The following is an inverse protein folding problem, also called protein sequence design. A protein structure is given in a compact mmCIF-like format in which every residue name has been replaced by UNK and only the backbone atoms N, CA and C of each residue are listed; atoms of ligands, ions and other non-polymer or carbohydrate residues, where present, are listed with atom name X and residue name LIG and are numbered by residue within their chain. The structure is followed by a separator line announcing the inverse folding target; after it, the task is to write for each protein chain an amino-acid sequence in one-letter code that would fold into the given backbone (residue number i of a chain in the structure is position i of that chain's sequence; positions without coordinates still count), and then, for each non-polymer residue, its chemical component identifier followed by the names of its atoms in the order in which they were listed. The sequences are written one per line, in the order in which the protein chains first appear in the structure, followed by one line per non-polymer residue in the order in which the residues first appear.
data_IF_357839716482
#
_entry.id   IF_357839716482
#
_cell.length_a   1.000
_cell.length_b   1.000
_cell.length_c   1.000
_cell.angle_alpha   90.00
_cell.angle_beta   90.00
_cell.angle_gamma   90.00
#
_symmetry.space_group_name_H-M   'P 1'
#
loop_
_entity.id
_entity.type
_entity.pdbx_description
1 polymer ?
#
# COMPACT_ATOMS: atom_id res chain seq x y z
N UNK A 1 -4.41 -2.52 -17.61
CA UNK A 1 -3.11 -2.45 -17.21
C UNK A 1 -2.19 -3.37 -18.38
N UNK A 2 -0.91 -3.45 -18.81
CA UNK A 2 -0.23 -4.14 -19.46
C UNK A 2 0.32 -5.16 -18.44
N UNK A 3 0.85 -6.50 -19.52
CA UNK A 3 1.23 -7.59 -18.37
C UNK A 3 2.15 -6.95 -17.65
N UNK A 4 2.82 -8.41 -16.59
CA UNK A 4 4.07 -8.18 -15.75
C UNK A 4 5.26 -7.41 -16.84
N UNK A 5 6.03 -8.36 -17.66
CA UNK A 5 6.68 -8.63 -18.71
C UNK A 5 6.94 -6.98 -19.60
N UNK A 6 5.55 -7.03 -19.89
CA UNK A 6 5.71 -5.54 -21.23
C UNK A 6 5.95 -4.41 -19.64
N UNK A 7 5.56 -3.77 -18.49
CA UNK A 7 6.25 -3.23 -17.53
C UNK A 7 7.83 -3.56 -17.59
N UNK A 8 8.12 -4.57 -17.43
CA UNK A 8 9.68 -4.64 -17.34
C UNK A 8 10.23 -4.01 -18.30
N UNK A 9 9.93 -4.09 -19.41
CA UNK A 9 10.32 -3.75 -21.04
C UNK A 9 10.13 -2.31 -20.74
N UNK A 10 9.22 -1.35 -20.84
CA UNK A 10 8.67 -0.19 -20.85
C UNK A 10 9.70 0.95 -19.68
N UNK A 11 9.85 -0.21 -18.40
CA UNK A 11 11.28 0.41 -17.28
C UNK A 11 12.23 1.08 -18.11
N UNK A 12 12.62 0.28 -18.90
CA UNK A 12 14.17 0.63 -19.50
C UNK A 12 14.65 1.66 -20.39
N UNK A 13 13.10 2.43 -20.85
CA UNK A 13 12.87 3.63 -21.42
C UNK A 13 13.42 4.74 -20.71
N UNK A 14 13.34 5.00 -18.82
CA UNK A 14 13.33 5.48 -17.56
C UNK A 14 14.49 5.65 -17.24
N UNK A 15 14.91 6.91 -16.75
CA UNK A 15 16.56 7.22 -16.14
C UNK A 15 16.28 6.31 -14.79
N UNK A 16 17.90 5.77 -14.38
CA UNK A 16 18.09 4.56 -13.27
C UNK A 16 17.36 3.39 -13.63
N UNK A 17 17.17 3.17 -15.14
CA UNK A 17 17.36 1.63 -15.72
C UNK A 17 17.76 1.87 -16.68
N UNK A 18 18.32 2.41 -17.71
CA UNK A 18 19.25 2.62 -18.85
C UNK A 18 18.67 3.56 -19.74
N UNK A 19 17.51 3.93 -19.43
CA UNK A 19 17.30 4.79 -20.85
C UNK A 19 17.38 5.89 -20.37
N UNK A 20 16.71 7.02 -20.97
CA UNK A 20 16.42 8.71 -21.08
C UNK A 20 15.47 9.75 -20.77
N UNK A 21 14.80 9.05 -20.43
CA UNK A 21 13.24 9.30 -19.81
C UNK A 21 13.51 9.63 -18.81
N UNK A 22 12.94 11.09 -18.59
CA UNK A 22 12.70 11.43 -16.79
C UNK A 22 11.89 10.77 -16.30
N UNK A 23 11.56 10.70 -15.03
CA UNK A 23 10.95 9.80 -14.10
C UNK A 23 8.99 10.32 -14.48
N UNK A 24 8.46 9.60 -15.17
CA UNK A 24 7.04 10.08 -15.31
C UNK A 24 6.16 10.27 -14.53
N UNK A 25 4.79 11.33 -14.68
CA UNK A 25 4.46 12.15 -13.57
C UNK A 25 2.53 11.85 -13.46
N UNK A 26 2.27 11.01 -14.50
CA UNK A 26 0.96 10.64 -14.86
C UNK A 26 -0.05 10.01 -13.84
N UNK A 27 -1.05 9.26 -13.71
CA UNK A 27 -1.76 8.13 -13.44
C UNK A 27 -1.84 6.82 -13.85
N UNK A 28 -1.28 6.62 -14.93
CA UNK A 28 -0.93 5.94 -15.91
C UNK A 28 -0.38 4.67 -15.25
N UNK A 29 -0.57 3.45 -15.35
CA UNK A 29 -0.66 2.10 -14.57
C UNK A 29 1.15 2.22 -14.74
N UNK A 30 1.50 2.10 -15.92
CA UNK A 30 3.17 2.02 -16.46
C UNK A 30 4.28 3.55 -15.78
N UNK A 31 3.72 4.56 -15.39
CA UNK A 31 3.98 5.15 -15.02
C UNK A 31 3.94 4.79 -12.91
N UNK A 32 2.96 4.89 -12.64
CA UNK A 32 3.37 4.45 -11.25
C UNK A 32 3.74 3.37 -11.14
N UNK A 33 3.83 2.16 -12.06
CA UNK A 33 4.90 1.23 -11.86
C UNK A 33 6.79 1.58 -11.68
N UNK A 34 6.88 2.49 -12.86
CA UNK A 34 8.16 3.06 -13.17
C UNK A 34 8.39 4.22 -11.86
N UNK A 35 7.73 4.86 -11.21
CA UNK A 35 8.07 5.43 -10.14
C UNK A 35 8.35 4.53 -8.78
N UNK A 36 7.73 3.31 -8.26
CA UNK A 36 7.73 2.83 -6.61
C UNK A 36 9.07 1.87 -7.79
N UNK A 37 8.98 1.23 -8.91
CA UNK A 37 10.30 0.91 -8.94
C UNK A 37 11.06 1.41 -8.79
N UNK A 38 11.55 2.66 -9.23
CA UNK A 38 12.53 3.41 -9.09
C UNK A 38 13.12 4.16 -7.85
N UNK A 39 11.71 4.75 -7.14
CA UNK A 39 12.46 5.01 -5.30
C UNK A 39 12.71 3.56 -4.61
N UNK A 40 12.21 2.42 -5.17
CA UNK A 40 12.61 1.45 -4.20
C UNK A 40 14.33 1.08 -4.55
N UNK A 41 15.14 1.02 -4.87
CA UNK A 41 16.36 1.20 -5.61
C UNK A 41 16.69 2.08 -4.48
N UNK A 42 16.22 3.56 -3.65
CA UNK A 42 16.93 3.69 -3.24
C UNK A 42 16.42 3.98 -1.40
N UNK A 43 15.25 2.96 -1.16
CA UNK A 43 15.12 3.00 0.04
C UNK A 43 16.46 2.13 1.07
N UNK A 44 16.62 3.16 2.11
CA UNK A 44 17.98 2.88 2.99
C UNK A 44 17.14 1.39 3.59
N UNK A 45 18.64 0.23 4.17
CA UNK A 45 17.82 -0.52 5.04
C UNK A 45 17.31 0.31 6.08
N UNK A 46 15.92 -0.52 6.35
CA UNK A 46 15.43 -0.27 7.94
C UNK A 46 16.60 0.20 9.23
N UNK A 47 16.03 0.96 10.04
CA UNK A 47 17.03 0.45 11.55
C UNK A 47 15.85 -0.09 11.89
N UNK A 48 14.71 0.28 11.76
CA UNK A 48 13.67 -0.66 12.71
C UNK A 48 11.96 -0.90 11.88
N UNK A 49 11.13 -1.65 12.54
CA UNK A 49 9.77 -1.56 12.09
C UNK A 49 9.16 -0.47 11.50
N UNK A 50 9.22 0.59 12.41
CA UNK A 50 8.43 1.89 11.75
C UNK A 50 9.20 2.36 10.85
N UNK A 51 10.69 2.85 10.82
CA UNK A 51 11.10 3.23 9.45
C UNK A 51 10.92 1.92 8.19
N UNK A 52 10.79 0.39 8.35
CA UNK A 52 10.24 -0.08 7.53
C UNK A 52 8.89 0.11 6.92
N UNK A 53 8.03 0.50 7.84
CA UNK A 53 6.68 0.24 7.51
C UNK A 53 6.19 1.99 6.89
N UNK A 54 6.76 3.06 7.64
CA UNK A 54 6.84 4.33 6.67
C UNK A 54 7.68 4.72 5.39
N UNK A 55 8.83 3.80 4.90
CA UNK A 55 9.52 3.81 3.95
C UNK A 55 8.40 3.33 2.76
N UNK A 56 7.60 2.27 3.24
CA UNK A 56 6.87 1.72 2.27
C UNK A 56 5.65 2.14 1.70
N UNK A 57 4.96 2.98 3.36
CA UNK A 57 4.19 3.72 3.15
C UNK A 57 4.68 5.10 2.10
N UNK A 58 5.31 5.99 2.50
CA UNK A 58 6.21 6.59 1.16
C UNK A 58 5.83 6.22 -0.48
N UNK A 59 6.27 4.99 -0.43
CA UNK A 59 6.09 4.64 -1.81
C UNK A 59 4.70 4.68 -2.19
N UNK A 60 3.80 4.01 -1.45
CA UNK A 60 2.52 3.51 -2.11
C UNK A 60 2.01 5.09 -1.66
N UNK A 61 2.21 6.19 -1.02
CA UNK A 61 1.34 7.17 -1.69
C UNK A 61 1.83 8.30 -2.96
N UNK A 62 3.58 7.78 -3.27
CA UNK A 62 3.76 8.18 -4.69
C UNK A 62 3.09 7.88 -5.85
N UNK A 63 2.59 6.49 -5.60
CA UNK A 63 1.82 5.44 -6.44
C UNK A 63 0.28 6.07 -6.29
N UNK A 64 -0.02 6.44 -5.32
CA UNK A 64 -1.75 6.99 -5.28
C UNK A 64 -2.29 7.53 -6.31
N UNK A 65 -3.57 7.58 -6.58
CA UNK A 65 -4.27 8.35 -7.69
C UNK A 65 -4.98 9.60 -6.91
N UNK A 66 -5.08 10.14 -6.78
CA UNK A 66 -5.99 11.39 -6.20
C UNK A 66 -7.58 11.59 -6.41
N UNK A 67 -8.18 12.02 -5.79
CA UNK A 67 -9.33 12.00 -6.22
C UNK A 67 -9.31 13.45 -7.24
N UNK A 68 -10.13 13.03 -7.96
CA UNK A 68 -10.32 14.25 -9.74
C UNK A 68 -9.33 14.17 -10.62
N UNK A 69 -8.14 13.46 -10.07
CA UNK A 69 -7.34 13.09 -11.06
C UNK A 69 -7.47 13.32 -12.50
N UNK A 70 -7.02 13.57 -13.17
CA UNK A 70 -7.12 13.00 -14.77
C UNK A 70 -6.55 11.46 -15.14
N UNK A 71 -7.57 10.73 -14.55
CA UNK A 71 -7.26 9.33 -15.37
C UNK A 71 -8.08 9.39 -16.45
N UNK A 72 -7.25 8.01 -17.29
CA UNK A 72 -8.34 7.05 -18.71
C UNK A 72 -8.73 5.78 -18.21
N UNK A 73 -9.09 5.25 -19.09
CA UNK A 73 -9.64 3.86 -18.71
C UNK A 73 -9.27 3.07 -17.94
N UNK A 74 -10.28 2.47 -16.85
CA UNK A 74 -9.53 1.53 -16.43
C UNK A 74 -8.73 1.99 -14.98
N UNK A 75 -8.77 3.66 -15.04
CA UNK A 75 -7.56 4.20 -14.10
C UNK A 75 -8.58 4.64 -13.13
N UNK A 76 -8.38 4.60 -11.21
CA UNK A 76 -9.80 4.83 -10.43
C UNK A 76 -8.38 5.51 -9.47
N UNK A 77 -9.46 6.64 -8.32
CA UNK A 77 -8.85 7.25 -7.57
C UNK A 77 -8.36 5.90 -6.05
N UNK A 78 -7.12 6.35 -5.35
CA UNK A 78 -6.89 4.70 -4.33
C UNK A 78 -7.98 5.59 -3.50
N UNK A 79 -8.64 4.25 -2.66
CA UNK A 79 -9.55 4.56 -1.61
C UNK A 79 -8.93 4.41 -0.48
N UNK A 80 -8.09 2.76 -0.55
CA UNK A 80 -7.32 2.59 0.82
C UNK A 80 -5.77 1.98 0.25
N UNK A 81 -4.80 1.96 1.03
CA UNK A 81 -4.10 1.15 1.52
C UNK A 81 -3.73 0.34 2.00
N UNK A 82 -2.63 -0.58 2.00
CA UNK A 82 -2.22 -1.39 2.78
C UNK A 82 -0.67 -2.19 2.78
N UNK A 83 -0.12 -2.41 4.22
CA UNK A 83 1.44 -2.90 4.26
C UNK A 83 1.11 -4.14 4.98
N UNK A 84 2.22 -5.09 4.58
CA UNK A 84 2.00 -6.03 5.77
C UNK A 84 3.41 -6.71 6.22
N UNK A 85 3.38 -6.54 6.76
CA UNK A 85 4.62 -6.97 8.08
C UNK A 85 4.70 -8.22 7.87
N UNK A 86 5.39 -9.44 7.32
CA UNK A 86 5.67 -10.75 7.53
C UNK A 86 6.40 -11.14 8.41
N UNK A 87 7.06 -10.49 9.19
CA UNK A 87 8.03 -10.54 10.19
C UNK A 87 7.50 -11.12 11.47
N UNK A 88 6.78 -9.73 11.45
CA UNK A 88 6.12 -9.21 12.64
C UNK A 88 4.64 -9.74 12.89
N UNK A 89 4.26 -10.44 11.40
CA UNK A 89 3.34 -10.53 11.37
C UNK A 89 1.74 -9.60 11.50
N UNK A 90 1.95 -8.08 11.42
CA UNK A 90 1.01 -7.13 11.55
C UNK A 90 0.45 -6.33 9.90
N UNK A 91 -0.93 -6.21 10.09
CA UNK A 91 -1.49 -5.56 9.01
C UNK A 91 -1.96 -4.42 9.16
N UNK A 92 -1.09 -3.70 8.02
CA UNK A 92 -1.65 -1.96 8.14
C UNK A 92 -2.61 -2.12 6.93
N UNK A 93 -3.77 -0.94 7.12
CA UNK A 93 -4.57 -0.53 6.85
C UNK A 93 -4.90 0.38 6.98
N UNK A 94 -5.10 1.61 5.49
CA UNK A 94 -5.58 3.18 5.22
C UNK A 94 -6.64 3.18 4.92
N UNK A 95 -7.51 3.70 5.29
CA UNK A 95 -9.03 4.02 4.49
C UNK A 95 -8.47 5.53 4.27
N UNK A 96 -8.49 6.27 2.69
CA UNK A 96 -8.09 7.67 2.01
C UNK A 96 -8.38 8.71 2.53
N UNK A 97 -10.00 8.53 2.86
CA UNK A 97 -10.70 9.71 3.64
C UNK A 97 -10.61 9.95 5.58
N UNK A 98 -9.63 8.82 5.93
CA UNK A 98 -9.57 9.31 7.51
C UNK A 98 -8.33 9.65 7.82
N UNK A 99 -7.93 10.84 8.59
CA UNK A 99 -6.76 11.31 8.90
C UNK A 99 -5.72 10.10 9.51
N UNK A 100 -5.96 9.05 9.63
CA UNK A 100 -5.11 8.28 10.26
C UNK A 100 -4.73 6.43 9.93
N UNK A 101 -4.12 6.28 10.42
CA UNK A 101 -3.86 4.65 9.99
C UNK A 101 -4.04 3.66 11.23
N UNK A 102 -4.91 2.37 10.55
CA UNK A 102 -5.08 1.39 11.85
C UNK A 102 -3.87 -0.23 11.32
N UNK A 103 -3.76 -0.44 12.43
CA UNK A 103 -3.25 -2.16 12.15
C UNK A 103 -3.75 -3.57 12.83
N UNK A 104 -3.20 -4.53 12.91
CA UNK A 104 -3.52 -5.93 13.43
C UNK A 104 -2.21 -6.03 13.83
N UNK A 105 -2.43 -6.89 14.77
CA UNK A 105 -1.13 -7.93 15.11
C UNK A 105 -1.67 -8.65 14.81
N UNK A 106 -1.72 -9.85 14.44
CA UNK A 106 -1.91 -11.18 14.00
C UNK A 106 -2.24 -11.98 15.29
N UNK A 107 0.04 -12.19 15.62
CA UNK A 107 -0.60 -12.78 17.02
C UNK A 107 -1.33 -12.49 18.53
N UNK A 108 -2.15 -11.44 17.75
CA UNK A 108 -3.28 -11.32 19.22
C UNK A 108 -5.00 -12.28 18.60
N UNK A 109 -5.03 -12.62 17.39
CA UNK A 109 -5.77 -13.42 17.39
C UNK A 109 -5.46 -14.94 17.79
N UNK A 110 -6.81 -15.63 18.13
CA UNK A 110 -6.90 -17.51 17.93
C UNK A 110 -7.42 -17.67 16.30
N UNK A 111 -6.16 -18.20 15.86
CA UNK A 111 -7.10 -19.03 14.50
C UNK A 111 -6.93 -20.86 14.78
N UNK A 112 -7.66 -21.37 16.34
CA UNK A 112 -7.43 -22.47 16.45
C UNK A 112 -9.09 -22.91 15.84
N UNK A 113 -9.20 -24.08 15.26
CA UNK A 113 -10.75 -24.66 14.87
C UNK A 113 -11.60 -24.11 16.38
N UNK A 114 -13.07 -23.92 15.24
CA UNK A 114 -13.80 -23.69 16.27
C UNK A 114 -14.19 -22.08 16.47
N UNK A 115 -13.31 -21.34 16.31
CA UNK A 115 -13.15 -19.79 16.68
C UNK A 115 -13.90 -19.35 16.52
N UNK A 116 -14.74 -17.96 16.53
CA UNK A 116 -15.96 -17.51 15.74
C UNK A 116 -15.40 -16.45 14.87
N UNK A 117 -15.87 -16.74 13.45
CA UNK A 117 -15.00 -15.16 12.53
C UNK A 117 -15.80 -14.35 13.25
N UNK A 118 -14.33 -13.17 13.27
CA UNK A 118 -14.89 -11.69 13.36
C UNK A 118 -14.55 -10.62 12.31
N UNK A 119 -14.81 -9.39 12.55
CA UNK A 119 -14.86 -8.77 11.29
C UNK A 119 -14.79 -7.41 12.20
N UNK A 120 -14.31 -6.49 11.48
CA UNK A 120 -14.59 -5.09 11.85
C UNK A 120 -14.34 -4.22 10.69
N UNK A 121 -14.99 -3.14 10.75
CA UNK A 121 -15.39 -1.69 9.80
C UNK A 121 -14.45 -1.38 9.57
N UNK A 122 -13.17 -1.17 8.67
CA UNK A 122 -11.65 -0.35 8.84
C UNK A 122 -12.38 1.02 8.04
N UNK A 123 -13.63 1.82 7.88
CA UNK A 123 -13.69 3.06 7.45
C UNK A 123 -14.55 3.90 8.69
N UNK A 124 -14.68 2.89 9.77
CA UNK A 124 -14.79 3.98 11.38
C UNK A 124 -13.65 4.78 11.62
N UNK A 125 -13.89 6.28 11.40
CA UNK A 125 -12.90 7.55 11.67
C UNK A 125 -12.29 7.29 12.96
N UNK A 126 -13.02 7.11 14.09
CA UNK A 126 -13.15 6.89 15.27
C UNK A 126 -11.28 5.88 15.64
N UNK A 127 -10.90 4.72 14.85
CA UNK A 127 -10.45 3.79 15.13
C UNK A 127 -8.60 4.28 14.65
N UNK A 128 -7.91 4.40 15.32
CA UNK A 128 -6.67 4.93 15.55
C UNK A 128 -5.28 3.63 16.12
N UNK A 129 -4.64 3.70 15.27
CA UNK A 129 -3.67 2.41 15.76
C UNK A 129 -3.81 0.87 15.79
N UNK A 130 -3.27 0.39 16.93
CA UNK A 130 -3.48 -1.08 17.23
C UNK A 130 -5.08 -1.49 17.07
N UNK A 131 -5.85 -2.16 16.54
CA UNK A 131 -7.23 -2.32 16.38
C UNK A 131 -7.64 -3.74 16.69
N UNK A 132 -6.85 -4.66 17.00
CA UNK A 132 -7.38 -6.01 17.08
C UNK A 132 -8.44 -6.39 18.37
N UNK A 133 -8.72 -5.71 19.27
CA UNK A 133 -9.69 -5.69 20.35
C UNK A 133 -11.00 -5.23 19.92
N UNK A 134 -10.86 -4.70 18.12
CA UNK A 134 -12.17 -3.58 17.97
C UNK A 134 -13.01 -4.44 17.02
N UNK A 135 -12.44 -5.67 16.89
CA UNK A 135 -13.01 -6.82 16.00
C UNK A 135 -14.06 -7.55 16.59
N UNK A 136 -15.23 -7.71 16.34
CA UNK A 136 -16.73 -8.45 16.60
C UNK A 136 -16.90 -9.06 15.86
N UNK A 137 -17.43 -10.46 16.93
CA UNK A 137 -18.07 -11.57 15.90
C UNK A 137 -19.05 -11.59 14.76
N UNK A 138 -19.06 -11.90 14.17
CA UNK A 138 -19.59 -11.75 12.79
C UNK A 138 -21.34 -12.36 13.32
N UNK A 139 -22.54 -11.73 13.18
CA UNK A 139 -23.53 -11.57 13.38
C UNK A 139 -24.83 -13.00 12.62
#
# INVERSE_FOLDING_TARGET
DPAYPQHLELLKQYDGFGGKKELPGTTASEHRFTRLSYYLNYLPKPEDDAEAVASIHGLLLNAAVPFGAPYGDGVYPTWWTSITDLTNKVYYFNWTKNPNIIWVELKNFDFSKDQPVKVLNPRNPSLVGEVSRAFEPVK
#
